data_IF_663429884168
#
_entry.id   IF_663429884168
#
_cell.length_a   1.000
_cell.length_b   1.000
_cell.length_c   1.000
_cell.angle_alpha   90.00
_cell.angle_beta   90.00
_cell.angle_gamma   90.00
#
_symmetry.space_group_name_H-M   'P 1'
#
loop_
_entity.id
_entity.type
_entity.pdbx_description
1 polymer ?
#
# COMPACT_ATOMS: atom_id res chain seq x y z
N UNK A 1 13.42 -10.08 25.75
CA UNK A 1 12.28 -9.55 25.30
C UNK A 1 11.43 -10.11 24.03
N UNK A 2 10.22 -10.51 24.27
CA UNK A 2 10.08 -11.65 23.68
C UNK A 2 9.30 -11.04 22.68
N UNK A 3 8.42 -11.38 21.49
CA UNK A 3 7.77 -10.68 20.60
C UNK A 3 7.09 -9.73 20.79
N UNK A 4 6.06 -9.96 21.79
CA UNK A 4 5.05 -8.63 22.47
C UNK A 4 5.79 -7.77 23.12
N UNK A 5 6.46 -7.72 23.71
CA UNK A 5 8.08 -6.57 24.38
C UNK A 5 8.92 -6.19 23.46
N UNK A 6 9.02 -6.41 22.38
CA UNK A 6 9.09 -5.68 21.36
C UNK A 6 8.20 -5.34 20.31
N UNK A 7 7.39 -5.23 20.29
CA UNK A 7 6.07 -4.82 19.09
C UNK A 7 5.43 -3.82 19.88
N UNK A 8 5.67 -3.84 21.64
CA UNK A 8 5.41 -2.75 22.63
C UNK A 8 6.38 -1.34 22.44
N UNK A 9 7.40 -2.10 22.36
CA UNK A 9 8.90 -1.12 22.62
C UNK A 9 8.74 -0.30 21.23
N UNK A 10 8.86 -1.00 20.04
CA UNK A 10 8.58 -0.35 18.93
C UNK A 10 7.65 0.86 18.93
N UNK A 11 6.47 0.39 18.97
CA UNK A 11 5.25 1.01 19.25
C UNK A 11 5.06 2.58 20.24
N UNK A 12 5.98 2.07 21.24
CA UNK A 12 6.15 3.28 22.18
C UNK A 12 6.76 4.68 21.72
N UNK A 13 8.16 3.35 20.98
CA UNK A 13 9.22 4.31 20.65
C UNK A 13 8.57 5.42 19.64
N UNK A 14 8.21 4.54 18.38
CA UNK A 14 7.52 5.30 17.19
C UNK A 14 6.85 6.52 17.61
N UNK A 15 5.62 6.27 18.39
CA UNK A 15 4.79 7.06 19.31
C UNK A 15 5.52 8.58 19.88
N UNK A 16 6.39 8.09 20.68
CA UNK A 16 7.32 9.27 21.33
C UNK A 16 7.71 10.13 20.47
N UNK A 17 7.46 10.49 19.10
CA UNK A 17 7.92 10.72 18.13
C UNK A 17 9.82 10.99 18.12
N UNK A 18 10.17 9.81 18.83
CA UNK A 18 11.66 9.58 18.71
C UNK A 18 12.59 9.22 17.52
N UNK A 19 11.67 9.81 16.40
CA UNK A 19 12.01 9.80 15.00
C UNK A 19 11.54 11.47 14.15
N UNK A 20 11.28 12.01 14.59
CA UNK A 20 10.39 13.43 14.19
C UNK A 20 11.53 14.44 15.10
N UNK A 21 12.41 14.93 14.46
CA UNK A 21 13.26 16.16 14.77
C UNK A 21 12.91 17.56 14.56
N UNK A 22 12.45 18.29 15.73
CA UNK A 22 12.78 19.99 15.44
C UNK A 22 13.65 20.72 16.69
N UNK A 23 13.27 19.98 17.41
CA UNK A 23 14.40 20.99 19.11
C UNK A 23 14.87 19.92 20.11
N UNK A 24 15.64 18.93 19.72
CA UNK A 24 16.20 18.11 20.88
C UNK A 24 17.76 17.78 20.61
N UNK A 25 18.48 18.40 21.73
CA UNK A 25 19.75 18.20 21.98
C UNK A 25 20.46 17.00 20.86
N UNK A 26 21.52 17.37 20.73
CA UNK A 26 22.18 16.05 19.86
C UNK A 26 22.60 15.12 21.26
N UNK A 27 23.08 14.83 22.26
CA UNK A 27 22.85 13.71 23.15
C UNK A 27 21.70 12.57 22.87
N UNK A 28 20.82 13.40 22.96
CA UNK A 28 19.56 12.95 22.62
C UNK A 28 18.99 12.27 21.07
N UNK A 29 19.69 12.39 20.27
CA UNK A 29 19.82 12.11 19.02
C UNK A 29 20.49 10.63 18.97
N UNK A 30 21.80 10.82 19.40
CA UNK A 30 22.62 9.48 19.74
C UNK A 30 22.14 8.81 20.51
N UNK A 31 21.62 8.79 22.01
CA UNK A 31 20.60 7.85 22.39
C UNK A 31 19.30 6.66 21.67
N UNK A 32 18.58 8.07 20.12
CA UNK A 32 17.75 7.46 20.25
C UNK A 32 18.09 6.57 18.35
N UNK A 33 19.04 7.02 17.74
CA UNK A 33 19.80 6.21 16.88
C UNK A 33 19.88 4.38 17.70
N UNK A 34 21.22 4.38 18.82
CA UNK A 34 21.56 3.49 19.97
C UNK A 34 19.92 2.56 20.21
N UNK A 35 18.88 3.27 20.57
CA UNK A 35 17.37 2.61 20.60
C UNK A 35 17.21 1.74 19.40
N UNK A 36 16.84 2.19 18.63
CA UNK A 36 16.78 1.99 17.10
C UNK A 36 17.49 0.65 16.75
N UNK A 37 18.37 0.58 16.73
CA UNK A 37 19.44 -0.04 16.15
C UNK A 37 19.29 -1.40 17.02
N UNK A 38 19.59 -1.13 18.53
CA UNK A 38 18.85 -2.01 19.67
C UNK A 38 17.77 -3.14 19.20
N UNK A 39 16.16 -2.48 18.88
CA UNK A 39 15.28 -2.64 18.25
C UNK A 39 15.37 -3.40 17.33
N UNK A 40 16.23 -3.05 16.26
CA UNK A 40 16.53 -3.92 15.08
C UNK A 40 17.16 -4.86 15.03
N UNK A 41 18.06 -5.20 15.60
CA UNK A 41 18.86 -6.56 16.11
C UNK A 41 18.14 -7.26 16.56
N UNK A 42 17.28 -6.74 17.91
CA UNK A 42 16.11 -8.06 18.55
C UNK A 42 15.44 -8.17 17.91
N UNK A 43 14.64 -7.39 16.50
CA UNK A 43 13.63 -7.77 15.71
C UNK A 43 14.21 -9.18 14.82
N UNK A 44 15.55 -8.68 14.08
CA UNK A 44 16.13 -9.67 13.35
C UNK A 44 15.96 -11.23 14.02
N UNK A 45 16.97 -10.88 15.49
CA UNK A 45 16.92 -12.67 16.06
C UNK A 45 15.15 -12.74 16.72
N UNK A 46 14.44 -12.53 16.53
CA UNK A 46 12.97 -12.64 16.99
C UNK A 46 12.44 -13.02 15.55
N UNK A 47 13.22 -12.75 14.08
CA UNK A 47 12.05 -13.00 12.89
C UNK A 47 11.37 -13.89 12.97
N UNK A 48 11.65 -14.99 13.04
CA UNK A 48 11.15 -16.09 12.59
C UNK A 48 10.28 -17.11 13.53
N UNK A 49 10.18 -16.49 14.76
CA UNK A 49 8.73 -15.82 15.78
C UNK A 49 8.29 -15.11 15.75
N UNK A 50 8.24 -14.03 14.16
CA UNK A 50 6.86 -13.45 14.77
C UNK A 50 5.96 -13.72 13.52
N UNK A 51 4.84 -13.19 14.00
CA UNK A 51 3.65 -13.78 12.58
C UNK A 51 3.52 -12.61 11.26
N UNK A 52 3.28 -12.78 9.97
CA UNK A 52 3.37 -12.03 9.27
C UNK A 52 2.85 -10.46 9.43
N UNK A 53 1.89 -10.35 10.41
CA UNK A 53 0.69 -9.16 11.06
C UNK A 53 1.64 -8.78 11.98
N UNK A 54 2.58 -9.70 12.59
CA UNK A 54 3.50 -8.76 13.88
C UNK A 54 4.54 -8.49 12.92
N UNK A 55 5.34 -9.27 11.82
CA UNK A 55 6.86 -8.31 11.15
C UNK A 55 5.89 -6.83 10.44
N UNK A 56 4.70 -7.04 9.38
CA UNK A 56 4.58 -5.85 9.43
C UNK A 56 4.44 -4.59 9.98
N UNK A 57 3.99 -4.93 11.76
CA UNK A 57 3.58 -4.09 13.02
C UNK A 57 4.67 -3.66 13.00
N UNK A 58 6.05 -4.66 13.45
CA UNK A 58 7.28 -4.10 13.04
C UNK A 58 7.63 -3.04 12.42
N UNK A 59 7.78 -3.34 11.05
CA UNK A 59 8.36 -2.66 10.01
C UNK A 59 7.58 -1.19 9.74
N UNK A 60 6.39 -1.02 9.88
CA UNK A 60 5.58 -0.12 9.64
C UNK A 60 5.99 0.95 10.99
N UNK A 61 6.80 0.56 12.75
CA UNK A 61 7.06 1.03 13.19
C UNK A 61 8.38 1.59 13.10
N UNK A 62 9.31 1.04 12.55
CA UNK A 62 10.83 1.70 11.90
C UNK A 62 10.61 2.49 10.82
N UNK A 63 9.27 2.31 9.57
CA UNK A 63 9.05 3.61 8.57
C UNK A 63 8.25 4.65 9.41
N UNK A 64 7.86 4.71 10.14
CA UNK A 64 6.51 5.44 11.19
C UNK A 64 7.63 6.49 11.44
N UNK A 65 9.12 5.77 12.67
CA UNK A 65 10.31 6.30 12.83
C UNK A 65 11.58 7.12 11.99
N UNK A 66 10.47 6.75 10.70
CA UNK A 66 11.90 7.30 9.77
C UNK A 66 13.34 6.82 9.67
N UNK A 67 13.20 5.52 10.48
CA UNK A 67 14.52 4.67 10.38
C UNK A 67 14.43 3.81 9.15
N UNK A 68 15.88 3.97 8.44
CA UNK A 68 15.89 3.09 7.19
C UNK A 68 16.72 1.76 7.90
N UNK A 69 16.45 1.01 7.86
CA UNK A 69 17.76 -0.11 8.22
C UNK A 69 16.91 -1.11 6.95
N UNK A 70 18.24 -1.28 6.09
CA UNK A 70 18.37 -2.21 4.94
C UNK A 70 18.62 -3.59 5.31
N UNK A 71 19.27 -3.93 6.53
CA UNK A 71 19.62 -5.01 7.27
C UNK A 71 18.69 -6.15 8.01
N UNK A 72 17.50 -4.77 8.82
CA UNK A 72 16.35 -5.41 9.09
C UNK A 72 15.31 -6.03 7.64
N UNK A 73 15.14 -4.95 6.98
CA UNK A 73 14.77 -5.24 5.65
C UNK A 73 14.99 -6.64 5.01
N UNK A 74 16.30 -6.57 4.79
CA UNK A 74 17.13 -8.06 3.89
C UNK A 74 16.41 -9.16 5.06
N UNK A 75 16.52 -9.06 6.10
CA UNK A 75 16.32 -10.30 7.43
C UNK A 75 14.84 -11.04 7.27
N UNK A 76 13.94 -9.66 7.15
CA UNK A 76 12.81 -10.22 6.98
C UNK A 76 12.34 -10.77 5.65
N UNK A 77 13.11 -10.25 4.60
CA UNK A 77 12.81 -11.28 3.07
C UNK A 77 13.14 -12.51 3.34
N UNK A 78 14.35 -12.86 3.73
CA UNK A 78 14.70 -14.21 4.09
C UNK A 78 13.95 -14.98 4.88
N UNK A 79 13.45 -14.33 5.89
CA UNK A 79 12.67 -15.20 6.79
C UNK A 79 11.16 -15.42 6.03
N UNK A 80 10.65 -14.74 5.40
CA UNK A 80 9.52 -14.62 4.43
C UNK A 80 9.64 -15.73 3.15
N UNK A 81 11.16 -16.03 2.45
CA UNK A 81 11.32 -16.91 2.22
C UNK A 81 12.06 -18.29 2.82
N UNK A 82 12.37 -18.33 4.20
CA UNK A 82 12.48 -19.27 4.99
C UNK A 82 11.81 -21.07 4.54
N UNK A 83 12.51 -22.18 3.98
CA UNK A 83 11.91 -23.47 4.49
C UNK A 83 11.95 -23.74 6.11
N UNK A 84 12.73 -22.77 6.49
CA UNK A 84 13.10 -23.57 8.10
C UNK A 84 12.24 -22.17 9.04
N UNK A 85 10.89 -23.08 9.60
CA UNK A 85 10.37 -22.80 10.78
C UNK A 85 11.39 -22.58 12.16
N UNK A 86 10.80 -21.83 12.37
CA UNK A 86 11.72 -21.54 13.99
C UNK A 86 11.60 -22.92 14.70
N UNK A 87 12.51 -23.36 14.42
CA UNK A 87 12.88 -24.67 15.64
C UNK A 87 12.67 -24.04 17.23
N UNK A 88 11.83 -23.83 17.48
CA UNK A 88 11.99 -24.00 19.45
C UNK A 88 11.88 -25.49 19.74
N UNK A 89 12.68 -26.07 20.31
CA UNK A 89 12.12 -27.11 21.35
C UNK A 89 10.97 -26.92 22.11
N UNK A 90 10.34 -28.11 21.97
CA UNK A 90 8.59 -28.06 22.16
C UNK A 90 8.91 -27.85 23.64
N UNK A 91 7.92 -26.54 24.16
CA UNK A 91 8.49 -25.90 25.56
C UNK A 91 7.65 -27.15 26.32
N UNK A 92 8.52 -27.87 27.40
CA UNK A 92 8.45 -28.82 28.27
C UNK A 92 6.70 -28.60 28.99
N UNK A 93 6.12 -27.77 29.13
CA UNK A 93 4.95 -27.32 29.53
C UNK A 93 3.82 -26.88 28.79
N UNK A 94 2.99 -27.93 28.21
CA UNK A 94 2.00 -27.69 27.32
C UNK A 94 0.65 -26.53 27.38
N UNK A 95 0.51 -26.51 29.58
CA UNK A 95 -0.24 -25.53 29.76
C UNK A 95 0.08 -23.82 29.94
N UNK A 96 1.35 -23.71 29.10
CA UNK A 96 2.14 -22.27 29.19
C UNK A 96 1.77 -21.73 27.47
N UNK A 97 1.36 -23.03 26.83
CA UNK A 97 1.09 -22.30 25.58
C UNK A 97 -0.37 -22.22 24.76
N UNK A 98 -1.43 -22.01 25.73
CA UNK A 98 -2.81 -22.46 25.50
C UNK A 98 -3.25 -21.13 25.26
N UNK A 99 -2.51 -19.71 25.65
CA UNK A 99 -2.73 -18.71 25.86
C UNK A 99 -1.85 -17.77 24.67
N UNK A 100 -0.63 -18.24 23.93
CA UNK A 100 0.37 -18.16 23.10
C UNK A 100 -0.32 -18.41 21.75
N UNK A 101 -1.38 -18.41 21.42
CA UNK A 101 -2.16 -18.19 19.92
C UNK A 101 -1.04 -19.01 18.96
N UNK A 102 -1.68 -19.98 18.42
CA UNK A 102 -1.06 -20.95 16.84
C UNK A 102 -0.08 -20.08 16.49
N UNK A 103 0.80 -19.52 16.77
CA UNK A 103 1.52 -18.53 15.85
C UNK A 103 1.65 -19.07 14.58
N UNK A 104 1.16 -19.05 13.43
CA UNK A 104 1.65 -19.08 12.32
C UNK A 104 2.76 -18.39 12.24
N UNK A 105 3.94 -19.58 11.65
CA UNK A 105 5.02 -18.99 11.82
C UNK A 105 5.78 -18.61 10.50
N UNK A 106 6.61 -17.55 10.36
CA UNK A 106 7.08 -16.63 8.53
C UNK A 106 7.87 -18.25 8.37
N UNK A 107 7.77 -18.14 6.87
CA UNK A 107 8.20 -18.99 6.36
C UNK A 107 7.90 -19.15 4.49
N UNK A 108 8.07 -20.34 3.84
CA UNK A 108 7.08 -20.27 2.50
C UNK A 108 5.50 -21.02 3.00
N UNK A 109 5.51 -21.53 4.10
CA UNK A 109 4.70 -22.57 4.32
C UNK A 109 3.30 -21.45 4.84
N UNK A 110 4.10 -20.22 5.53
CA UNK A 110 2.93 -19.44 6.04
C UNK A 110 1.67 -19.54 4.93
N UNK A 111 0.69 -19.95 6.39
CA UNK A 111 -0.87 -19.36 5.49
C UNK A 111 -0.94 -18.04 5.34
N UNK A 112 -0.58 -17.02 4.58
CA UNK A 112 -0.59 -15.52 4.59
C UNK A 112 -2.00 -15.19 3.94
N UNK A 113 -2.74 -14.42 4.65
CA UNK A 113 -4.67 -13.77 4.34
C UNK A 113 -4.14 -13.03 2.93
N UNK A 114 -4.89 -12.62 2.00
CA UNK A 114 -4.90 -10.80 1.58
C UNK A 114 -4.46 -9.60 2.01
N UNK A 115 -4.84 -9.58 2.90
CA UNK A 115 -4.72 -8.77 4.08
C UNK A 115 -2.91 -8.40 4.09
N UNK A 116 -2.39 -9.89 4.45
CA UNK A 116 -1.18 -9.94 5.35
C UNK A 116 -0.04 -9.29 3.62
N UNK A 117 -0.51 -10.47 2.54
CA UNK A 117 0.21 -9.74 1.68
C UNK A 117 0.33 -8.48 1.16
N UNK A 118 -1.42 -7.88 1.04
CA UNK A 118 -1.47 -6.36 1.00
C UNK A 118 -0.18 -5.37 2.49
N UNK A 119 -0.21 -5.67 3.13
CA UNK A 119 0.67 -4.81 4.37
C UNK A 119 1.98 -5.60 4.56
N UNK A 120 2.31 -6.44 3.84
CA UNK A 120 3.80 -6.81 3.38
C UNK A 120 4.59 -5.77 2.27
N UNK A 121 3.90 -6.02 1.06
CA UNK A 121 3.69 -5.13 -0.26
C UNK A 121 4.32 -3.59 0.64
N UNK A 122 2.98 -3.48 1.36
CA UNK A 122 3.22 -2.15 1.24
C UNK A 122 4.34 -1.20 2.57
N UNK A 123 4.67 -2.56 3.49
CA UNK A 123 5.63 -1.94 3.96
C UNK A 123 7.15 -2.01 3.43
N UNK A 124 7.24 -3.02 2.63
CA UNK A 124 8.39 -3.01 1.55
C UNK A 124 8.10 -1.81 0.76
N UNK A 125 7.60 -1.23 -0.25
CA UNK A 125 6.54 0.18 -1.08
C UNK A 125 7.03 1.31 -0.15
N UNK A 126 7.05 0.95 1.09
CA UNK A 126 7.61 2.80 1.94
C UNK A 126 9.08 2.53 2.33
N UNK A 127 9.72 1.60 2.08
CA UNK A 127 11.31 1.51 1.46
C UNK A 127 11.70 1.58 0.74
N UNK A 128 10.97 1.62 -0.48
CA UNK A 128 11.52 1.41 -1.84
C UNK A 128 12.22 0.24 -1.71
N UNK A 129 12.07 -0.85 -1.12
CA UNK A 129 12.65 -1.82 -0.69
C UNK A 129 13.12 -2.91 -2.21
N UNK A 130 13.58 -2.94 -3.11
CA UNK A 130 13.74 -4.00 -4.37
C UNK A 130 14.69 -5.00 -4.66
N UNK A 131 15.68 -5.03 -3.25
CA UNK A 131 16.79 -6.03 -3.31
C UNK A 131 16.21 -7.59 -3.25
N UNK A 132 15.63 -7.81 -2.91
CA UNK A 132 14.75 -9.50 -3.19
C UNK A 132 13.53 -9.65 -4.15
N UNK A 133 13.93 -9.76 -5.61
CA UNK A 133 12.88 -9.89 -6.56
C UNK A 133 12.31 -11.12 -6.46
N UNK A 134 12.89 -12.27 -5.57
CA UNK A 134 12.22 -13.32 -5.15
C UNK A 134 10.93 -13.22 -3.87
N UNK A 135 11.34 -12.27 -3.04
CA UNK A 135 10.12 -12.26 -2.31
C UNK A 135 8.92 -11.57 -2.71
N UNK A 136 9.30 -10.30 -3.80
CA UNK A 136 8.52 -9.78 -4.22
C UNK A 136 7.23 -10.62 -5.08
N UNK A 137 8.36 -11.85 -5.75
CA UNK A 137 7.31 -12.57 -6.79
C UNK A 137 6.44 -13.65 -6.20
N UNK A 138 7.35 -14.36 -4.63
CA UNK A 138 6.45 -14.74 -3.96
C UNK A 138 4.98 -13.88 -3.71
N UNK A 139 5.40 -12.51 -2.85
CA UNK A 139 3.84 -12.00 -2.27
C UNK A 139 3.26 -11.57 -3.75
N UNK A 140 3.25 -12.04 -5.02
CA UNK A 140 2.66 -11.58 -5.86
C UNK A 140 1.60 -13.26 -6.48
N UNK A 141 2.44 -14.24 -6.37
CA UNK A 141 1.86 -15.44 -6.65
C UNK A 141 0.99 -15.56 -5.07
N UNK A 142 1.17 -14.93 -4.24
CA UNK A 142 0.24 -14.79 -2.62
C UNK A 142 -1.04 -14.39 -3.22
N UNK A 143 -0.91 -12.92 -3.34
CA UNK A 143 -1.95 -12.46 -3.93
C UNK A 143 -3.08 -13.11 -4.55
N UNK A 144 -1.98 -13.48 -6.08
CA UNK A 144 -3.08 -14.68 -7.02
C UNK A 144 -3.83 -15.28 -6.24
N UNK A 145 -3.31 -16.27 -5.53
CA UNK A 145 -3.84 -17.02 -4.63
C UNK A 145 -4.95 -16.93 -3.82
N UNK A 146 -4.51 -15.55 -3.24
CA UNK A 146 -5.89 -15.24 -1.90
C UNK A 146 -6.65 -13.86 -2.24
N UNK A 147 -6.80 -14.02 -3.77
CA UNK A 147 -7.49 -12.89 -4.58
C UNK A 147 -8.91 -12.89 -4.52
N UNK A 148 -9.53 -14.21 -4.21
CA UNK A 148 -11.14 -14.01 -4.21
C UNK A 148 -11.61 -13.66 -2.54
N UNK A 149 -10.91 -13.83 -1.55
CA UNK A 149 -10.98 -13.44 -0.16
C UNK A 149 -10.68 -12.06 -0.11
N UNK A 150 -9.90 -11.17 -0.72
CA UNK A 150 -9.39 -9.86 -0.96
C UNK A 150 -10.64 -8.85 -0.80
N UNK A 151 -10.24 -8.28 0.16
CA UNK A 151 -11.46 -6.63 0.12
C UNK A 151 -10.82 -5.74 -1.03
N UNK A 152 -11.80 -4.87 -1.32
CA UNK A 152 -11.41 -3.61 -2.17
C UNK A 152 -10.60 -3.14 -1.72
N UNK A 153 -10.37 -3.02 0.01
CA UNK A 153 -8.94 -2.31 0.67
C UNK A 153 -7.65 -3.17 0.58
N UNK A 154 -7.74 -4.51 0.64
CA UNK A 154 -6.45 -5.18 0.26
C UNK A 154 -6.10 -4.71 -1.09
N UNK A 155 -6.56 -5.22 -2.22
CA UNK A 155 -6.40 -4.53 -3.48
C UNK A 155 -6.07 -3.27 -3.79
N UNK A 156 -6.38 -2.04 -2.95
CA UNK A 156 -6.09 -1.22 -3.05
C UNK A 156 -4.65 -0.66 -2.53
N UNK A 157 -4.16 -1.34 -1.64
CA UNK A 157 -3.26 -1.32 -0.40
C UNK A 157 -1.91 -2.06 -1.69
N UNK A 158 -2.16 -3.40 -2.20
CA UNK A 158 -1.60 -3.80 -2.65
C UNK A 158 -1.22 -3.27 -4.43
N UNK A 159 -1.90 -2.81 -4.99
CA UNK A 159 -1.82 -2.21 -5.84
C UNK A 159 -1.17 -0.54 -5.40
N UNK A 160 -1.23 0.11 -4.98
CA UNK A 160 -0.37 1.37 -4.66
C UNK A 160 1.10 0.96 -3.99
N UNK A 161 1.08 -0.20 -3.65
CA UNK A 161 2.63 -0.49 -3.04
C UNK A 161 3.19 -1.06 -4.64
N UNK A 162 2.59 -1.99 -5.72
CA UNK A 162 2.96 -2.38 -6.42
C UNK A 162 3.60 -1.13 -7.51
N UNK A 163 2.52 -0.07 -7.29
CA UNK A 163 2.93 1.06 -8.50
C UNK A 163 4.35 1.59 -7.84
N UNK A 164 4.51 1.31 -6.35
CA UNK A 164 5.28 2.12 -5.85
C UNK A 164 6.93 1.41 -6.07
N UNK A 165 6.47 0.20 -6.04
CA UNK A 165 7.62 -0.31 -6.23
C UNK A 165 8.12 -1.06 -7.69
N UNK A 166 7.36 -0.36 -8.83
CA UNK A 166 7.45 -0.49 -10.47
C UNK A 166 6.84 -1.87 -10.44
N UNK A 167 6.59 -2.80 -10.12
CA UNK A 167 5.80 -4.14 -10.04
C UNK A 167 4.54 -4.24 -11.09
N UNK A 168 4.82 -3.16 -12.17
CA UNK A 168 3.63 -2.86 -13.28
C UNK A 168 3.63 -4.12 -14.08
N UNK A 169 5.35 -4.77 -14.71
CA UNK A 169 5.12 -5.16 -15.78
C UNK A 169 4.22 -6.77 -15.45
N UNK A 170 5.43 -7.09 -14.28
CA UNK A 170 5.07 -8.73 -13.29
C UNK A 170 3.71 -8.61 -13.68
N UNK A 171 3.09 -8.04 -12.39
CA UNK A 171 1.45 -7.97 -12.34
C UNK A 171 0.58 -7.64 -13.69
N UNK A 172 1.13 -7.30 -14.86
CA UNK A 172 0.33 -7.56 -15.93
C UNK A 172 0.95 -8.38 -16.96
N UNK A 173 2.22 -9.53 -17.02
CA UNK A 173 2.36 -10.76 -17.70
C UNK A 173 1.89 -12.12 -17.05
N UNK A 174 0.76 -11.89 -15.73
CA UNK A 174 0.40 -12.99 -15.45
C UNK A 174 -1.13 -12.81 -15.39
N UNK A 175 -1.63 -11.80 -16.20
CA UNK A 175 -3.27 -11.33 -16.14
C UNK A 175 -3.74 -10.96 -14.76
N UNK A 176 -2.69 -11.09 -13.64
CA UNK A 176 -3.19 -11.00 -12.30
C UNK A 176 -3.54 -9.21 -12.26
N UNK A 177 -2.61 -8.19 -12.88
CA UNK A 177 -3.44 -6.87 -12.74
C UNK A 177 -5.00 -6.65 -13.23
N UNK A 178 -5.38 -7.44 -14.30
CA UNK A 178 -6.67 -7.04 -14.98
C UNK A 178 -7.64 -7.98 -13.78
N UNK A 179 -7.23 -9.03 -13.22
CA UNK A 179 -8.16 -9.50 -12.39
C UNK A 179 -8.07 -8.74 -10.88
N UNK A 180 -6.81 -8.34 -10.31
CA UNK A 180 -7.11 -7.04 -8.90
C UNK A 180 -7.82 -5.73 -9.29
N UNK A 181 -8.05 -5.78 -10.61
CA UNK A 181 -8.90 -4.11 -11.17
C UNK A 181 -10.32 -4.62 -11.14
N UNK A 182 -10.32 -5.53 -11.35
CA UNK A 182 -11.68 -6.58 -11.59
C UNK A 182 -12.10 -6.98 -10.05
N UNK A 183 -11.34 -7.52 -9.35
CA UNK A 183 -11.88 -7.65 -7.81
C UNK A 183 -12.25 -6.11 -7.22
N UNK A 184 -11.34 -5.57 -7.15
CA UNK A 184 -11.94 -3.90 -6.79
C UNK A 184 -12.86 -3.03 -7.11
N UNK A 185 -13.02 -3.22 -8.51
CA UNK A 185 -14.55 -3.07 -9.31
C UNK A 185 -15.36 -3.23 -8.43
N UNK A 186 -15.87 -4.55 -8.14
CA UNK A 186 -17.02 -5.95 -7.38
C UNK A 186 -17.21 -5.10 -6.47
N UNK A 187 -16.15 -4.55 -5.85
CA UNK A 187 -16.23 -4.21 -4.14
C UNK A 187 -16.23 -2.73 -4.25
N UNK A 188 -16.45 -1.90 -5.16
CA UNK A 188 -16.31 -0.62 -5.41
C UNK A 188 -17.64 -0.10 -5.12
N UNK A 189 -17.54 0.91 -3.90
CA UNK A 189 -18.89 1.83 -3.18
C UNK A 189 -19.61 0.87 -2.69
N UNK A 190 -19.00 0.10 -2.16
CA UNK A 190 -19.85 -0.94 -1.00
C UNK A 190 -19.67 0.26 0.51
N UNK A 191 -20.28 0.38 0.95
CA UNK A 191 -20.25 1.11 2.45
C UNK A 191 -19.36 1.20 3.01
N UNK A 192 -18.31 0.25 2.93
CA UNK A 192 -16.64 -0.47 4.16
C UNK A 192 -16.15 0.36 3.16
N UNK A 193 -15.98 0.55 1.53
CA UNK A 193 -14.81 1.34 0.76
C UNK A 193 -14.60 2.72 1.21
N UNK A 194 -13.37 2.61 2.03
CA UNK A 194 -12.85 4.24 2.39
C UNK A 194 -12.28 4.75 1.46
N UNK A 195 -13.12 6.76 1.41
CA UNK A 195 -12.48 7.59 0.17
C UNK A 195 -11.61 6.86 -0.36
N UNK A 196 -10.31 6.85 0.71
CA UNK A 196 -8.68 7.09 0.37
C UNK A 196 -8.36 5.79 -0.56
N UNK A 197 -9.11 4.78 -0.24
CA UNK A 197 -8.56 3.78 -0.93
C UNK A 197 -9.01 3.65 -2.68
N UNK A 198 -10.65 4.90 -2.36
CA UNK A 198 -11.00 4.55 -4.14
C UNK A 198 -9.98 5.35 -4.91
N UNK A 199 -9.69 6.61 -4.14
CA UNK A 199 -8.16 7.26 -4.69
C UNK A 199 -7.18 6.90 -4.64
N UNK A 200 -6.70 5.80 -4.06
CA UNK A 200 -6.05 4.74 -4.32
C UNK A 200 -5.26 4.22 -5.92
N UNK A 201 -6.79 3.78 -5.62
CA UNK A 201 -7.30 2.75 -6.59
C UNK A 201 -6.83 3.23 -8.09
N UNK A 202 -7.85 4.65 -8.23
CA UNK A 202 -7.77 5.83 -9.68
C UNK A 202 -6.33 5.82 -9.82
N UNK A 203 -5.23 6.44 -8.34
CA UNK A 203 -3.37 6.46 -8.84
C UNK A 203 -3.13 5.33 -9.25
N UNK A 204 -3.41 3.89 -8.44
CA UNK A 204 -2.98 2.91 -9.75
C UNK A 204 -3.14 2.22 -10.64
N UNK A 205 -4.25 3.26 -11.15
CA UNK A 205 -4.49 2.70 -12.14
C UNK A 205 -4.23 3.48 -13.65
N UNK A 206 -3.98 4.86 -13.23
CA UNK A 206 -2.97 5.84 -13.78
C UNK A 206 -1.77 5.31 -14.01
N UNK A 207 -0.87 5.08 -13.09
CA UNK A 207 0.67 4.71 -12.84
C UNK A 207 0.76 3.37 -13.13
N UNK A 208 -0.03 2.10 -13.47
CA UNK A 208 0.58 0.91 -13.84
C UNK A 208 0.13 0.59 -15.37
N UNK A 209 0.39 -0.36 -16.16
CA UNK A 209 -0.12 -0.99 -17.64
C UNK A 209 -1.29 -0.85 -17.34
N UNK A 210 -2.03 -0.89 -18.89
CA UNK A 210 -3.49 -0.29 -18.43
C UNK A 210 -3.87 -2.10 -18.99
N UNK A 211 -4.94 -2.06 -18.30
CA UNK A 211 -6.38 -2.79 -18.42
C UNK A 211 -7.70 -2.42 -18.31
N UNK A 212 -8.71 -3.42 -18.89
CA UNK A 212 -9.69 -3.08 -19.46
C UNK A 212 -10.60 -2.83 -17.95
N UNK A 213 -10.73 -3.64 -17.16
CA UNK A 213 -11.14 -3.69 -15.42
C UNK A 213 -10.47 -2.20 -15.03
N UNK A 214 -9.24 -1.73 -15.39
CA UNK A 214 -8.66 -0.47 -14.95
C UNK A 214 -9.40 0.55 -15.57
N UNK A 215 -9.81 0.57 -17.01
CA UNK A 215 -10.64 1.99 -17.45
C UNK A 215 -11.95 1.45 -17.11
N UNK A 216 -12.44 0.24 -16.70
CA UNK A 216 -13.56 0.14 -16.36
C UNK A 216 -13.83 1.37 -14.83
N UNK A 217 -12.94 0.70 -14.08
CA UNK A 217 -13.06 1.11 -13.04
C UNK A 217 -13.02 2.41 -12.78
N UNK A 218 -12.07 3.31 -13.39
CA UNK A 218 -12.14 4.50 -14.00
C UNK A 218 -13.53 5.17 -14.13
N UNK A 219 -14.02 4.67 -15.03
CA UNK A 219 -15.56 5.04 -15.50
C UNK A 219 -16.13 5.16 -14.93
N UNK A 220 -16.06 4.15 -13.89
CA UNK A 220 -17.25 4.32 -12.59
C UNK A 220 -17.04 4.81 -11.66
N UNK A 221 -15.91 5.46 -11.17
CA UNK A 221 -15.37 6.05 -10.22
C UNK A 221 -15.66 7.42 -11.07
N UNK A 222 -15.54 7.56 -12.03
CA UNK A 222 -16.26 9.53 -13.09
C UNK A 222 -17.81 9.40 -13.16
N UNK A 223 -18.52 8.41 -13.63
CA UNK A 223 -19.84 8.52 -13.00
C UNK A 223 -20.02 8.07 -11.71
N UNK A 224 -19.67 8.24 -10.85
CA UNK A 224 -19.85 8.33 -9.28
C UNK A 224 -19.85 10.03 -9.06
N UNK A 225 -18.74 10.54 -9.70
CA UNK A 225 -18.12 11.77 -9.20
C UNK A 225 -18.78 12.76 -9.93
N UNK A 226 -19.94 12.70 -10.53
CA UNK A 226 -20.83 13.42 -11.46
C UNK A 226 -22.40 13.98 -11.38
N UNK A 227 -22.16 13.37 -9.65
CA UNK A 227 -23.17 13.65 -8.96
C UNK A 227 -22.11 14.65 -7.93
N UNK A 228 -22.91 15.92 -7.72
CA UNK A 228 -22.72 16.94 -7.27
C UNK A 228 -22.68 16.70 -6.11
N UNK A 229 -23.54 16.02 -4.96
CA UNK A 229 -23.56 15.55 -3.87
C UNK A 229 -22.04 14.58 -3.40
N UNK A 230 -22.21 13.93 -4.04
CA UNK A 230 -20.56 12.67 -4.19
C UNK A 230 -19.24 13.55 -3.96
N UNK A 231 -19.52 14.28 -5.45
CA UNK A 231 -17.70 15.49 -5.25
C UNK A 231 -17.88 16.11 -4.24
N UNK A 232 -18.78 16.61 -3.48
CA UNK A 232 -18.75 17.96 -2.40
C UNK A 232 -18.52 17.22 -1.46
N UNK A 233 -18.75 15.65 -0.76
CA UNK A 233 -18.32 14.76 -0.22
C UNK A 233 -17.15 15.14 0.05
N UNK A 234 -16.41 14.72 -0.93
CA UNK A 234 -14.58 14.41 -0.77
C UNK A 234 -13.61 15.80 -0.45
N UNK A 235 -12.79 15.07 0.27
CA UNK A 235 -11.43 16.26 0.63
C UNK A 235 -11.37 16.54 -0.91
N UNK A 236 -11.22 18.08 -1.07
CA UNK A 236 -10.15 18.71 -2.12
C UNK A 236 -9.35 17.84 -2.93
N UNK A 237 -8.70 17.56 -2.17
CA UNK A 237 -7.29 16.92 -2.14
C UNK A 237 -7.45 15.81 -3.21
N UNK A 238 -8.61 14.79 -2.82
CA UNK A 238 -8.88 13.39 -2.94
C UNK A 238 -9.73 13.92 -5.02
N UNK A 239 -10.30 14.27 -4.41
CA UNK A 239 -11.05 15.19 -5.86
C UNK A 239 -10.09 15.16 -6.82
N UNK A 240 -8.87 16.33 -7.11
CA UNK A 240 -7.88 16.70 -7.91
C UNK A 240 -7.27 15.37 -8.20
N UNK A 241 -7.04 14.72 -6.97
CA UNK A 241 -5.76 13.24 -7.40
C UNK A 241 -6.82 12.61 -8.69
N UNK A 242 -8.50 12.32 -8.10
CA UNK A 242 -9.02 11.45 -8.69
C UNK A 242 -9.11 12.19 -10.46
N UNK A 243 -9.52 13.24 -10.67
CA UNK A 243 -9.57 14.12 -11.77
C UNK A 243 -8.46 13.73 -12.52
N UNK A 244 -6.83 14.16 -11.92
CA UNK A 244 -5.52 14.02 -12.46
C UNK A 244 -5.40 12.00 -12.68
N UNK A 245 -6.34 11.52 -12.11
CA UNK A 245 -5.69 9.80 -12.51
C UNK A 245 -6.38 9.57 -13.77
N UNK A 246 -7.48 10.23 -13.21
CA UNK A 246 -8.72 10.20 -15.28
C UNK A 246 -7.60 10.67 -16.42
N UNK A 247 -7.06 11.66 -16.56
CA UNK A 247 -6.71 12.46 -17.66
C UNK A 247 -5.36 11.70 -18.06
N UNK A 248 -4.49 11.40 -16.53
CA UNK A 248 -3.36 10.77 -16.65
C UNK A 248 -3.70 9.15 -17.49
N UNK A 249 -4.45 8.63 -17.28
CA UNK A 249 -4.81 7.59 -17.80
C UNK A 249 -5.01 7.74 -19.01
N UNK A 250 -6.12 8.32 -19.75
CA UNK A 250 -6.53 8.76 -21.20
C UNK A 250 -5.40 9.00 -21.62
N UNK A 251 -4.52 9.78 -21.14
CA UNK A 251 -3.65 10.52 -22.04
C UNK A 251 -2.45 9.01 -22.53
N UNK A 252 -1.48 8.03 -21.29
CA UNK A 252 -1.30 6.46 -21.52
C UNK A 252 -2.08 5.82 -22.82
N UNK A 253 -3.49 5.92 -22.61
CA UNK A 253 -4.42 5.50 -23.96
C UNK A 253 -3.87 5.69 -25.20
N UNK A 254 -4.22 6.67 -25.32
CA UNK A 254 -4.11 7.54 -26.55
C UNK A 254 -2.50 7.23 -27.03
N UNK A 255 -1.55 7.58 -26.37
CA UNK A 255 -0.12 7.13 -27.03
C UNK A 255 0.08 5.54 -27.27
N UNK A 256 -0.94 4.92 -26.62
CA UNK A 256 -0.24 2.93 -27.76
C UNK A 256 -1.49 3.14 -28.78
N UNK A 257 -0.56 1.96 -29.58
CA UNK A 257 -1.63 1.68 -30.65
C UNK A 257 -2.87 0.62 -30.74
N UNK A 258 -2.62 0.31 -29.68
CA UNK A 258 -3.93 -0.52 -29.13
C UNK A 258 -5.16 0.40 -28.91
N UNK A 259 -6.10 -1.22 -29.73
CA UNK A 259 -7.74 -0.43 -29.77
C UNK A 259 -8.60 -0.64 -28.07
N UNK A 260 -8.07 0.43 -27.17
CA UNK A 260 -8.29 0.40 -25.84
C UNK A 260 -9.49 1.44 -26.18
N UNK A 261 -10.47 1.18 -24.92
CA UNK A 261 -11.78 2.34 -24.98
C UNK A 261 -10.98 3.46 -23.50
N UNK A 262 -10.59 4.52 -24.02
CA UNK A 262 -10.61 4.87 -23.26
C UNK A 262 -12.03 5.76 -22.16
N UNK A 263 -11.48 6.37 -20.75
CA UNK A 263 -12.51 6.62 -19.62
C UNK A 263 -12.93 7.78 -20.34
N UNK A 264 -12.58 8.65 -21.56
CA UNK A 264 -13.57 9.46 -21.50
C UNK A 264 -14.39 8.95 -23.27
N UNK A 265 -13.83 8.26 -23.75
CA UNK A 265 -14.81 7.33 -24.78
C UNK A 265 -15.97 6.61 -23.97
N UNK A 266 -15.61 5.82 -23.24
CA UNK A 266 -16.88 5.32 -21.70
C UNK A 266 -17.70 6.50 -21.67
N UNK A 267 -17.40 7.76 -20.78
CA UNK A 267 -18.41 8.48 -20.52
C UNK A 267 -18.98 9.21 -21.23
N UNK A 268 -18.69 8.94 -23.05
CA UNK A 268 -19.42 10.07 -23.56
C UNK A 268 -18.94 11.16 -23.41
N UNK A 269 -19.00 12.41 -24.29
CA UNK A 269 -18.41 13.66 -24.71
C UNK A 269 -19.29 14.91 -23.94
N UNK A 270 -20.69 14.49 -22.71
CA UNK A 270 -21.33 15.09 -21.85
C UNK A 270 -20.88 14.77 -20.33
N UNK A 271 -20.70 13.49 -20.31
CA UNK A 271 -20.03 12.96 -19.20
C UNK A 271 -18.71 13.61 -18.60
N UNK A 272 -18.08 13.92 -19.44
CA UNK A 272 -16.20 14.61 -19.05
C UNK A 272 -17.21 16.07 -18.74
N UNK A 273 -17.90 16.85 -19.11
CA UNK A 273 -17.69 17.99 -19.10
C UNK A 273 -19.13 18.12 -17.50
N UNK A 274 -20.04 16.98 -17.32
CA UNK A 274 -20.52 17.28 -16.14
C UNK A 274 -19.50 16.67 -15.16
N UNK A 275 -18.56 15.63 -14.89
CA UNK A 275 -17.32 15.05 -13.89
C UNK A 275 -16.65 16.69 -13.81
N UNK A 276 -16.45 17.68 -14.63
CA UNK A 276 -15.71 19.34 -14.33
C UNK A 276 -16.91 19.89 -13.83
N UNK A 277 -17.91 20.22 -14.30
CA UNK A 277 -18.99 21.03 -13.52
C UNK A 277 -19.05 20.43 -12.18
N UNK A 278 -19.39 19.45 -12.05
CA UNK A 278 -19.79 19.18 -10.33
C UNK A 278 -18.32 18.98 -9.95
N UNK A 279 -16.96 18.82 -10.03
CA UNK A 279 -16.03 19.42 -9.44
C UNK A 279 -15.70 20.40 -9.30
N UNK A 280 -16.09 21.23 -9.92
CA UNK A 280 -15.64 22.96 -9.85
C UNK A 280 -16.39 23.27 -8.96
N UNK A 281 -18.00 22.81 -8.72
CA UNK A 281 -18.98 23.07 -7.79
C UNK A 281 -18.36 22.82 -6.59
N UNK A 282 -18.05 21.67 -6.09
CA UNK A 282 -17.70 21.04 -4.54
C UNK A 282 -16.89 22.27 -3.84
N UNK A 283 -15.64 22.72 -4.49
CA UNK A 283 -15.55 23.95 -3.65
C UNK A 283 -15.87 24.78 -2.76
N UNK A 284 -17.10 25.19 -3.42
CA UNK A 284 -17.96 26.33 -3.11
C UNK A 284 -18.82 26.24 -1.95
N UNK A 285 -18.50 25.07 -1.37
CA UNK A 285 -19.23 24.90 -0.15
C UNK A 285 -18.41 25.20 0.97
N UNK A 286 -17.14 24.68 0.93
CA UNK A 286 -16.36 24.43 1.94
C UNK A 286 -14.48 25.26 1.60
N UNK A 287 -14.47 25.66 0.59
CA UNK A 287 -12.83 26.02 0.31
C UNK A 287 -12.46 27.50 0.00
N UNK A 288 -11.65 28.50 0.96
CA UNK A 288 -11.53 29.63 0.72
C UNK A 288 -10.05 28.81 -1.01
N UNK A 289 -10.26 30.16 -1.77
CA UNK A 289 -9.59 30.07 -2.95
C UNK A 289 -7.94 29.51 -2.94
N UNK A 290 -7.21 28.69 -2.27
CA UNK A 290 -6.23 28.39 -1.95
C UNK A 290 -5.32 27.20 -2.38
N UNK A 291 -6.07 26.45 -2.85
CA UNK A 291 -5.80 25.51 -3.37
C UNK A 291 -5.99 25.37 -4.60
N UNK A 292 -5.68 26.20 -5.77
CA UNK A 292 -5.72 25.43 -7.51
C UNK A 292 -4.24 26.29 -7.85
N UNK A 293 -3.28 26.70 -6.53
CA UNK A 293 -2.30 27.18 -7.17
C UNK A 293 -1.47 26.12 -6.47
N UNK A 294 -1.07 24.93 -6.03
CA UNK A 294 -0.47 23.42 -6.28
C UNK A 294 0.20 23.40 -6.90
N UNK A 295 1.16 23.20 -7.00
CA UNK A 295 2.36 23.08 -8.41
C UNK A 295 2.16 22.06 -8.60
N UNK A 296 2.26 21.03 -9.70
CA UNK A 296 1.64 19.46 -9.83
C UNK A 296 3.32 18.62 -9.55
N UNK A 297 2.67 17.35 -9.47
CA UNK A 297 3.63 16.81 -8.74
C UNK A 297 4.73 16.25 -9.97
N UNK A 298 5.44 17.33 -10.41
CA UNK A 298 6.79 16.48 -11.01
C UNK A 298 7.93 15.92 -10.43
N UNK A 299 7.60 15.70 -9.21
CA UNK A 299 8.73 14.62 -8.61
C UNK A 299 8.87 13.81 -8.74
N UNK A 300 7.99 12.58 -9.10
CA UNK A 300 7.99 10.95 -9.39
C UNK A 300 7.82 10.39 -10.17
N UNK A 301 8.70 10.71 -11.26
CA UNK A 301 9.37 9.93 -12.37
C UNK A 301 10.46 10.58 -12.79
N UNK A 302 11.44 9.90 -12.61
CA UNK A 302 12.88 10.30 -13.14
C UNK A 302 13.73 11.27 -11.92
N UNK A 303 13.76 10.18 -10.76
CA UNK A 303 15.46 10.39 -9.73
C UNK A 303 15.68 8.92 -11.40
N UNK A 304 16.51 9.01 -12.22
CA UNK A 304 17.41 7.99 -12.99
C UNK A 304 18.56 7.67 -11.68
N UNK A 305 18.81 6.11 -11.22
CA UNK A 305 19.76 5.54 -10.69
C UNK A 305 20.36 5.11 -11.99
#
# INVERSE_FOLDING_TARGET
MGPKQLLDAIDRASRAGVGLESNVSEVSAAQRTQLWERLSCRCQALMLCLSPQQLCRALFGFHRARCHDEELLHSACEALLSEEGAVYDEPQNPEDLEDEFGVQKLGTHAVLSANDVAMLLKALSRFHYTKHPEVLDFLLQRAAATLEEATTSDVAQLLGAAARLGLGEQLASEALLEQLFGRARLGLFDKFTPAADATNLCAAAALLPKTEQGAQLLAEIAGHLRKAEKAAGLAPRDLVRRLQSLTAFDRKAGDSNDEFMTVQQRLGREGREEVCIAAAEAPGSKCSLAVLAIPIWVGFVGREV
#
